data_IF_291390150686
#
_entry.id   IF_291390150686
#
_cell.length_a   1.000
_cell.length_b   1.000
_cell.length_c   1.000
_cell.angle_alpha   90.00
_cell.angle_beta   90.00
_cell.angle_gamma   90.00
#
_symmetry.space_group_name_H-M   'P 1'
#
loop_
_entity.id
_entity.type
_entity.pdbx_description
1 polymer ?
#
# COMPACT_ATOMS: atom_id res chain seq x y z
N UNK A 1 8.95 -19.90 18.51
CA UNK A 1 8.37 -20.25 19.56
C UNK A 1 8.77 -19.42 20.06
N UNK A 2 7.70 -17.76 19.88
CA UNK A 2 8.05 -16.95 21.26
C UNK A 2 7.36 -17.54 22.71
N UNK A 3 8.03 -17.98 23.68
CA UNK A 3 7.26 -17.85 25.08
C UNK A 3 6.43 -16.98 25.54
N UNK A 4 5.24 -17.10 24.97
CA UNK A 4 4.18 -15.82 25.72
C UNK A 4 4.45 -15.80 27.02
N UNK A 5 5.79 -15.58 27.68
CA UNK A 5 5.01 -14.70 29.27
C UNK A 5 3.94 -13.73 29.36
N UNK A 6 3.30 -13.81 30.35
CA UNK A 6 1.81 -13.46 29.98
C UNK A 6 1.68 -12.17 30.61
N UNK A 7 2.70 -11.44 30.06
CA UNK A 7 2.92 -9.78 29.54
C UNK A 7 2.33 -9.50 28.06
N UNK A 8 1.20 -8.52 28.41
CA UNK A 8 0.56 -8.15 27.52
C UNK A 8 1.64 -7.21 26.74
N UNK A 9 1.57 -6.99 25.01
CA UNK A 9 2.73 -6.55 24.24
C UNK A 9 2.21 -5.05 24.20
N UNK A 10 3.03 -4.24 24.17
CA UNK A 10 2.88 -2.93 23.48
C UNK A 10 1.50 -2.81 22.98
N UNK A 11 1.45 -3.79 21.64
CA UNK A 11 0.46 -3.76 20.60
C UNK A 11 -0.98 -4.27 21.33
N UNK A 12 -1.14 -4.93 21.82
CA UNK A 12 -1.91 -5.88 22.43
C UNK A 12 -2.85 -4.54 23.22
N UNK A 13 -1.93 -4.09 24.38
CA UNK A 13 -2.15 -2.72 25.57
C UNK A 13 -3.00 -1.51 24.22
N UNK A 14 -2.31 -1.37 23.39
CA UNK A 14 -2.67 -0.56 22.37
C UNK A 14 -4.56 -0.91 21.49
N UNK A 15 -4.42 -2.42 21.50
CA UNK A 15 -5.74 -2.65 20.89
C UNK A 15 -6.70 -2.50 22.22
N UNK A 16 -6.51 -2.97 23.06
CA UNK A 16 -7.30 -2.56 24.46
C UNK A 16 -7.57 -1.25 24.78
N UNK A 17 -6.82 -0.62 24.43
CA UNK A 17 -7.25 1.31 24.61
C UNK A 17 -7.99 1.41 23.38
N UNK A 18 -7.83 1.14 22.34
CA UNK A 18 -8.52 1.50 21.45
C UNK A 18 -9.97 1.25 21.20
N UNK A 19 -10.31 -0.18 22.13
CA UNK A 19 -11.23 -1.29 21.95
C UNK A 19 -11.61 -2.00 21.34
N UNK A 20 -11.01 -3.10 21.91
CA UNK A 20 -11.40 -4.59 21.39
C UNK A 20 -12.90 -4.77 20.51
N UNK A 21 -13.87 -4.49 20.79
CA UNK A 21 -15.02 -4.39 20.12
C UNK A 21 -14.80 -3.70 18.50
N UNK A 22 -13.76 -2.62 18.24
CA UNK A 22 -13.46 -2.48 17.02
C UNK A 22 -12.72 -3.15 16.15
N UNK A 23 -12.79 -4.18 16.79
CA UNK A 23 -11.50 -5.06 15.79
C UNK A 23 -11.58 -6.63 16.47
N UNK A 24 -11.49 -7.38 14.70
CA UNK A 24 -12.08 -8.31 14.11
C UNK A 24 -11.20 -9.27 14.17
N UNK A 25 -11.00 -10.58 14.39
CA UNK A 25 -10.18 -11.48 13.93
C UNK A 25 -10.24 -12.70 13.13
N UNK A 26 -9.66 -13.30 12.48
CA UNK A 26 -9.80 -14.84 12.05
C UNK A 26 -8.66 -15.57 12.42
N UNK A 27 -9.05 -16.81 11.45
CA UNK A 27 -7.37 -17.83 11.78
C UNK A 27 -6.12 -17.13 11.58
N UNK A 28 -6.11 -16.41 10.39
CA UNK A 28 -4.80 -15.44 9.77
C UNK A 28 -4.54 -14.09 10.07
N UNK A 29 -5.81 -13.63 10.12
CA UNK A 29 -5.97 -12.01 9.90
C UNK A 29 -6.38 -11.36 11.49
N UNK A 30 -6.15 -10.22 11.23
CA UNK A 30 -6.73 -9.12 12.26
C UNK A 30 -7.29 -7.73 11.84
N UNK A 31 -8.65 -7.65 11.61
CA UNK A 31 -8.90 -6.15 11.44
C UNK A 31 -9.14 -5.32 12.73
N UNK A 32 -8.76 -3.92 12.24
CA UNK A 32 -8.71 -3.15 13.12
C UNK A 32 -9.37 -1.63 12.85
N UNK A 33 -10.59 -1.30 13.58
CA UNK A 33 -11.62 -0.04 12.79
C UNK A 33 -12.67 -0.94 11.84
N UNK A 34 -13.00 -1.67 12.23
CA UNK A 34 -14.44 -2.68 11.57
C UNK A 34 -15.31 -2.70 12.85
N UNK A 35 -16.48 -2.44 12.20
CA UNK A 35 -17.67 -2.16 13.61
C UNK A 35 -17.84 -3.91 13.62
N UNK A 36 -17.33 -4.22 15.13
CA UNK A 36 -18.12 -5.45 15.78
C UNK A 36 -19.10 -5.65 16.45
N UNK A 37 -20.23 -4.95 15.77
CA UNK A 37 -21.98 -4.98 15.77
C UNK A 37 -22.15 -5.58 14.44
N UNK A 38 -21.68 -5.78 13.62
CA UNK A 38 -22.03 -6.14 12.39
C UNK A 38 -21.73 -7.94 12.14
N UNK A 39 -22.27 -8.81 11.64
CA UNK A 39 -21.76 -10.37 11.66
C UNK A 39 -21.32 -10.04 10.40
N UNK A 40 -19.72 -10.61 10.65
CA UNK A 40 -19.18 -10.73 9.40
C UNK A 40 -18.46 -12.09 9.62
N UNK A 41 -19.31 -12.92 8.16
CA UNK A 41 -18.68 -14.34 8.71
C UNK A 41 -17.15 -14.61 8.45
N UNK A 42 -16.67 -15.34 8.90
CA UNK A 42 -15.33 -16.15 10.05
C UNK A 42 -14.57 -15.15 10.94
N UNK A 43 -15.32 -14.23 11.18
CA UNK A 43 -14.47 -13.32 11.71
C UNK A 43 -15.12 -13.37 13.10
N UNK A 44 -14.56 -12.73 14.52
CA UNK A 44 -15.20 -12.59 15.74
C UNK A 44 -14.58 -11.94 16.28
N UNK A 45 -14.81 -10.94 17.40
CA UNK A 45 -14.59 -10.47 18.27
C UNK A 45 -12.86 -10.85 19.01
N UNK A 46 -11.93 -9.70 18.86
CA UNK A 46 -10.59 -10.19 19.49
C UNK A 46 -10.70 -10.33 20.69
N UNK A 47 -9.74 -11.21 21.32
CA UNK A 47 -9.32 -11.33 22.79
C UNK A 47 -8.58 -10.37 23.13
N UNK A 48 -7.92 -10.50 24.49
CA UNK A 48 -7.07 -9.21 24.92
C UNK A 48 -5.72 -9.80 24.42
N UNK A 49 -5.67 -11.20 24.37
CA UNK A 49 -4.33 -11.25 23.79
C UNK A 49 -4.57 -12.04 22.29
N UNK A 50 -4.71 -11.07 21.00
CA UNK A 50 -5.01 -11.90 19.93
C UNK A 50 -3.91 -12.79 19.37
N UNK A 51 -2.42 -12.84 20.16
CA UNK A 51 -0.95 -13.54 19.54
C UNK A 51 -0.93 -12.74 18.12
N UNK A 52 0.22 -13.44 17.90
CA UNK A 52 0.67 -13.02 16.17
C UNK A 52 -0.56 -13.27 15.04
N UNK A 53 -0.51 -12.73 13.94
CA UNK A 53 -1.09 -12.81 12.69
C UNK A 53 -0.72 -12.61 11.40
N UNK A 54 -1.00 -13.36 10.84
CA UNK A 54 -0.09 -13.27 9.15
C UNK A 54 -0.71 -12.44 8.81
N UNK A 55 -1.48 -11.97 8.78
CA UNK A 55 -2.38 -10.77 8.06
C UNK A 55 -2.91 -9.72 8.94
N UNK A 56 -2.62 -8.14 9.35
CA UNK A 56 -3.05 -7.43 9.89
C UNK A 56 -3.51 -5.91 9.15
N UNK A 57 -4.69 -5.76 9.13
CA UNK A 57 -5.43 -4.76 8.56
C UNK A 57 -5.94 -3.34 9.26
N UNK A 58 -4.97 -2.21 9.15
CA UNK A 58 -5.84 -1.31 10.18
C UNK A 58 -6.51 -0.23 9.08
N UNK A 59 -7.98 -0.14 9.29
CA UNK A 59 -9.19 0.20 8.62
C UNK A 59 -9.48 1.50 9.00
N UNK A 60 -9.15 2.24 10.50
CA UNK A 60 -9.67 2.84 10.71
C UNK A 60 -8.70 4.66 10.64
N UNK A 61 -8.39 5.07 9.70
CA UNK A 61 -7.63 6.29 8.96
C UNK A 61 -8.98 7.57 9.29
N UNK A 62 -8.53 8.24 9.46
CA UNK A 62 -6.84 8.61 9.71
C UNK A 62 -6.52 8.26 11.24
N UNK A 63 -7.07 8.07 12.15
CA UNK A 63 -7.31 8.03 13.49
C UNK A 63 -6.30 6.61 14.12
N UNK A 64 -5.45 5.92 13.57
CA UNK A 64 -4.49 4.80 13.43
C UNK A 64 -3.06 4.75 13.75
N UNK A 65 -2.42 5.90 13.52
CA UNK A 65 -1.13 6.43 13.89
C UNK A 65 -0.41 5.92 15.30
N UNK A 66 -1.13 6.10 16.12
CA UNK A 66 -0.40 5.22 17.55
C UNK A 66 -0.82 3.77 17.52
N UNK A 67 -1.88 3.49 16.62
CA UNK A 67 -2.27 2.15 17.36
C UNK A 67 -0.42 1.14 15.90
N UNK A 68 -0.28 1.69 14.80
CA UNK A 68 0.42 1.19 14.12
C UNK A 68 1.92 1.55 14.32
N UNK A 69 1.87 2.77 14.94
CA UNK A 69 3.10 2.87 15.95
C UNK A 69 3.73 1.54 17.27
N UNK A 70 2.23 1.14 17.55
CA UNK A 70 2.53 0.22 18.71
C UNK A 70 2.93 -1.01 18.35
N UNK A 71 2.18 -1.15 17.29
CA UNK A 71 2.29 -2.64 16.40
C UNK A 71 3.46 -2.76 15.86
N UNK A 72 4.54 -1.93 14.96
CA UNK A 72 5.56 -1.92 14.55
C UNK A 72 6.99 -2.43 15.38
N UNK A 73 6.33 -1.15 16.72
CA UNK A 73 7.61 -1.65 18.03
C UNK A 73 6.87 -3.03 18.69
N UNK A 74 5.89 -3.88 18.30
CA UNK A 74 5.59 -4.80 19.14
C UNK A 74 6.14 -6.47 18.36
N UNK A 75 6.42 -7.35 19.30
CA UNK A 75 6.85 -8.66 18.50
C UNK A 75 5.94 -9.14 17.09
N UNK A 76 4.87 -8.97 17.34
CA UNK A 76 3.87 -9.33 16.49
C UNK A 76 4.13 -8.78 14.56
N UNK A 77 4.82 -7.99 14.76
CA UNK A 77 5.25 -7.41 13.79
C UNK A 77 6.62 -8.06 12.97
N UNK A 78 7.41 -8.83 13.68
CA UNK A 78 7.97 -9.46 13.05
C UNK A 78 7.63 -10.79 12.34
N UNK A 79 6.50 -11.01 12.37
CA UNK A 79 5.98 -12.46 11.32
C UNK A 79 4.78 -12.16 10.79
N UNK A 80 4.20 -10.89 10.40
CA UNK A 80 3.60 -10.20 9.59
C UNK A 80 3.92 -10.37 8.14
N UNK A 81 3.30 -10.81 7.46
CA UNK A 81 3.36 -11.38 5.60
C UNK A 81 2.54 -10.01 4.85
N UNK A 82 1.73 -9.99 5.57
CA UNK A 82 0.55 -8.89 4.85
C UNK A 82 0.32 -7.71 5.99
N UNK A 83 -0.13 -6.69 5.50
CA UNK A 83 -0.09 -5.36 5.73
C UNK A 83 -0.71 -4.58 5.43
N UNK A 84 -2.15 -3.58 5.71
CA UNK A 84 -2.86 -3.14 4.98
C UNK A 84 -3.36 -1.55 6.11
N UNK A 85 -2.47 -0.22 5.59
CA UNK A 85 -2.99 0.68 6.15
C UNK A 85 -3.63 1.40 5.69
N UNK A 86 -5.48 1.33 5.64
CA UNK A 86 -5.92 2.22 4.58
C UNK A 86 -7.44 2.72 6.18
N UNK A 87 -8.42 2.38 4.71
CA UNK A 87 -9.64 3.26 5.39
C UNK A 87 -10.79 1.78 5.40
N UNK A 88 -12.21 1.89 5.94
CA UNK A 88 -12.91 1.39 5.16
C UNK A 88 -14.37 2.27 5.82
N UNK A 89 -15.52 1.60 4.38
CA UNK A 89 -16.65 2.97 4.54
C UNK A 89 -17.32 3.02 5.51
N UNK A 90 -16.67 2.25 6.88
CA UNK A 90 -17.54 2.30 8.21
C UNK A 90 -16.88 3.93 8.86
N UNK A 91 -15.89 4.52 8.18
CA UNK A 91 -15.25 5.75 8.32
C UNK A 91 -15.53 6.73 7.46
N UNK A 92 -17.02 6.91 7.31
CA UNK A 92 -16.77 8.27 6.03
C UNK A 92 -16.64 9.42 6.72
N UNK A 93 -15.37 10.12 6.25
CA UNK A 93 -14.50 11.78 6.33
C UNK A 93 -14.02 11.88 4.98
N UNK A 94 -14.41 12.50 4.65
CA UNK A 94 -13.86 13.86 3.39
C UNK A 94 -11.91 13.90 3.43
N UNK A 95 -11.53 12.85 3.40
CA UNK A 95 -10.11 12.95 2.81
C UNK A 95 -9.54 12.32 4.04
N UNK A 96 -8.82 11.24 3.62
CA UNK A 96 -8.22 10.63 4.56
C UNK A 96 -6.53 10.95 4.78
N UNK A 97 -6.11 11.27 5.95
CA UNK A 97 -4.94 11.80 6.11
C UNK A 97 -4.32 10.34 6.66
N UNK A 98 -3.56 9.74 6.35
CA UNK A 98 -2.94 8.50 6.84
C UNK A 98 -0.72 8.77 7.05
N UNK A 99 -0.81 9.90 6.53
CA UNK A 99 0.98 10.31 6.72
C UNK A 99 1.59 10.01 7.76
N UNK A 100 0.82 10.13 9.01
CA UNK A 100 0.95 9.49 10.02
C UNK A 100 1.38 7.99 10.85
N UNK A 101 0.62 8.13 10.10
CA UNK A 101 0.21 6.60 9.95
C UNK A 101 1.40 5.69 9.13
N UNK A 102 1.94 6.33 8.43
CA UNK A 102 2.47 5.30 6.95
C UNK A 102 4.27 5.82 7.88
N UNK A 103 4.46 7.31 8.45
CA UNK A 103 5.56 7.75 8.74
C UNK A 103 6.11 7.40 10.24
N UNK A 104 5.21 6.37 10.44
CA UNK A 104 5.09 5.40 11.64
C UNK A 104 6.34 4.07 11.31
N UNK A 105 6.13 3.52 10.48
CA UNK A 105 6.65 2.72 9.75
C UNK A 105 8.28 3.32 9.56
N UNK A 106 8.87 4.13 9.85
CA UNK A 106 10.34 4.91 9.48
C UNK A 106 11.11 3.85 10.55
N UNK A 107 10.64 3.51 11.82
CA UNK A 107 10.88 3.06 12.38
C UNK A 107 11.11 1.46 12.88
N UNK A 108 10.31 0.81 11.45
CA UNK A 108 9.91 -0.38 12.25
C UNK A 108 10.94 -1.25 11.06
N UNK A 109 10.78 -2.63 11.47
CA UNK A 109 11.57 -4.05 11.21
C UNK A 109 10.37 -4.64 11.03
N UNK A 110 10.17 -5.12 9.57
CA UNK A 110 8.96 -5.94 8.61
C UNK A 110 9.73 -7.12 8.43
N UNK A 111 10.36 -7.90 8.83
CA UNK A 111 11.60 -9.55 7.85
C UNK A 111 10.36 -9.51 7.27
N UNK A 112 9.16 -9.92 7.75
CA UNK A 112 8.23 -11.46 6.71
C UNK A 112 7.17 -10.37 6.02
N UNK A 113 7.47 -9.33 6.30
CA UNK A 113 6.49 -8.56 5.13
C UNK A 113 6.60 -8.62 3.72
N UNK A 114 5.54 -9.41 2.86
CA UNK A 114 5.70 -9.75 1.67
C UNK A 114 4.40 -8.88 0.66
N UNK A 115 3.64 -8.15 1.24
CA UNK A 115 2.74 -7.54 0.75
C UNK A 115 2.36 -6.47 1.65
N UNK A 116 1.92 -5.10 0.93
CA UNK A 116 2.16 -4.09 1.79
C UNK A 116 0.78 -2.94 1.23
N UNK A 117 -0.38 -2.60 1.23
CA UNK A 117 -1.05 -2.03 0.81
C UNK A 117 -1.38 -0.31 1.68
N UNK A 118 -1.19 0.75 0.86
CA UNK A 118 -1.20 1.78 1.83
C UNK A 118 -2.05 2.60 1.41
N UNK A 119 -3.07 3.11 1.86
CA UNK A 119 -4.18 3.72 1.44
C UNK A 119 -5.73 2.94 0.77
N UNK A 120 -5.84 1.79 0.70
CA UNK A 120 -6.25 1.13 0.11
C UNK A 120 -7.72 1.56 1.19
N UNK A 121 -9.30 1.78 0.75
CA UNK A 121 -10.27 1.41 1.22
C UNK A 121 -10.74 0.01 0.90
N UNK A 122 -10.48 -0.71 2.02
CA UNK A 122 -11.30 -1.92 2.30
C UNK A 122 -12.44 -2.07 1.63
N UNK A 123 -13.23 -2.78 0.82
CA UNK A 123 -14.43 -2.67 0.20
C UNK A 123 -15.50 -3.88 0.86
N UNK A 124 -15.97 -3.16 1.87
CA UNK A 124 -16.25 -4.52 2.74
C UNK A 124 -17.99 -4.84 2.32
N UNK A 125 -18.56 -3.50 1.66
CA UNK A 125 -20.44 -3.84 1.10
C UNK A 125 -20.31 -3.72 -0.42
N UNK A 126 -19.51 -3.12 -0.98
CA UNK A 126 -19.73 -3.16 -2.40
C UNK A 126 -19.51 -1.62 -2.95
N UNK A 127 -18.90 -0.84 -1.84
CA UNK A 127 -19.30 0.66 -2.72
C UNK A 127 -17.80 0.84 -3.51
N UNK A 128 -18.29 2.30 -3.34
CA UNK A 128 -17.18 2.91 -4.47
C UNK A 128 -15.59 3.23 -3.53
N UNK A 129 -14.77 2.97 -4.19
CA UNK A 129 -13.25 3.51 -2.89
C UNK A 129 -13.03 5.10 -2.97
N UNK A 130 -12.85 5.15 -1.48
CA UNK A 130 -12.09 6.28 -1.57
C UNK A 130 -10.44 6.81 -1.00
N UNK A 131 -10.02 6.98 -1.65
CA UNK A 131 -8.55 7.17 -1.39
C UNK A 131 -8.49 8.32 -0.69
N UNK A 132 -6.76 8.45 -0.33
CA UNK A 132 -6.22 9.68 0.41
C UNK A 132 -4.85 10.06 0.18
N UNK A 133 -4.88 10.81 1.34
CA UNK A 133 -3.15 11.22 1.39
C UNK A 133 -2.13 9.92 2.24
N UNK A 134 -1.51 9.19 1.45
CA UNK A 134 -0.61 8.44 2.13
C UNK A 134 0.79 8.64 2.53
N UNK A 135 1.24 9.97 1.71
CA UNK A 135 2.45 10.43 2.61
C UNK A 135 3.45 10.02 1.97
N UNK A 136 4.72 10.23 2.55
CA UNK A 136 6.38 10.39 1.98
C UNK A 136 6.17 8.31 1.98
N UNK A 137 6.75 7.38 1.23
CA UNK A 137 6.61 5.99 1.35
C UNK A 137 8.26 5.38 1.01
N UNK A 138 9.52 6.50 1.08
CA UNK A 138 10.75 6.17 0.79
C UNK A 138 11.41 5.08 1.82
N UNK A 139 10.92 5.40 3.02
CA UNK A 139 11.24 4.35 4.30
C UNK A 139 10.88 3.50 4.03
N UNK A 140 9.35 2.65 3.45
CA UNK A 140 9.02 1.78 3.48
C UNK A 140 9.68 0.67 2.90
N UNK A 141 10.70 0.81 1.95
CA UNK A 141 11.44 -0.16 1.06
C UNK A 141 12.77 0.12 2.14
N UNK A 142 12.62 0.23 2.81
CA UNK A 142 13.74 0.08 3.95
C UNK A 142 13.49 -1.16 5.43
N UNK A 143 12.58 -0.43 5.83
CA UNK A 143 11.55 -1.15 6.75
C UNK A 143 10.95 -2.44 6.39
N UNK A 144 10.61 -2.85 4.99
CA UNK A 144 10.26 -4.27 4.33
C UNK A 144 11.46 -4.59 3.05
N UNK A 145 12.48 -5.60 4.04
CA UNK A 145 12.93 -6.02 2.78
C UNK A 145 12.93 -7.18 2.18
N UNK A 146 11.55 -7.74 2.24
CA UNK A 146 11.16 -8.65 1.72
C UNK A 146 10.26 -8.60 1.10
N UNK A 147 9.52 -7.62 0.68
CA UNK A 147 8.35 -6.90 0.50
C UNK A 147 8.36 -7.21 -1.42
N UNK A 148 7.23 -7.90 -1.83
CA UNK A 148 7.03 -8.24 -3.29
C UNK A 148 5.96 -7.62 -4.05
N UNK A 149 4.88 -7.11 -3.15
CA UNK A 149 3.89 -6.40 -3.75
C UNK A 149 3.46 -5.29 -2.68
N UNK A 150 3.66 -4.11 -3.66
CA UNK A 150 3.17 -2.88 -3.08
C UNK A 150 2.50 -2.26 -3.54
N UNK A 151 1.22 -1.99 -2.76
CA UNK A 151 0.13 -1.21 -3.42
C UNK A 151 0.02 0.11 -2.86
N UNK A 152 -0.05 1.12 -3.63
CA UNK A 152 -0.24 2.51 -3.07
C UNK A 152 -1.60 3.34 -3.54
N UNK A 153 -2.73 3.38 -2.48
CA UNK A 153 -3.74 4.69 -3.04
C UNK A 153 -3.96 5.58 -2.48
N UNK A 154 -4.11 6.59 -3.72
CA UNK A 154 -3.75 8.44 -3.37
C UNK A 154 -3.14 8.60 -2.99
N UNK A 155 -3.08 9.95 -2.18
CA UNK A 155 -1.58 10.97 -3.11
C UNK A 155 -0.56 10.57 -1.96
N UNK A 156 0.62 10.30 -2.68
CA UNK A 156 2.14 9.87 -2.41
C UNK A 156 2.99 10.62 -2.44
N UNK A 157 4.75 10.39 -2.28
CA UNK A 157 5.57 11.21 -2.49
C UNK A 157 6.68 10.05 -2.27
N UNK A 158 7.88 10.19 -3.19
CA UNK A 158 8.58 9.46 -3.04
C UNK A 158 10.40 10.29 -3.29
N UNK A 159 10.65 11.09 -1.69
CA UNK A 159 11.29 11.81 -1.74
C UNK A 159 12.88 11.99 -2.33
N UNK A 160 13.51 10.51 -3.05
CA UNK A 160 14.49 9.96 -3.69
C UNK A 160 14.61 8.87 -4.18
N UNK A 161 15.25 8.27 -5.04
CA UNK A 161 15.27 6.97 -5.70
C UNK A 161 16.02 6.13 -4.54
N UNK A 162 15.15 5.44 -4.42
CA UNK A 162 15.18 4.02 -4.32
C UNK A 162 16.29 2.77 -4.13
N UNK A 163 16.64 1.85 -3.91
CA UNK A 163 16.87 0.45 -4.48
C UNK A 163 15.95 -0.81 -4.04
N UNK A 164 15.39 -1.60 -4.31
CA UNK A 164 14.37 -2.74 -3.38
C UNK A 164 14.67 -4.05 -3.99
N UNK A 165 15.20 -5.18 -3.75
CA UNK A 165 15.74 -6.41 -4.24
C UNK A 165 14.62 -6.97 -4.36
N UNK A 166 13.61 -7.48 -3.87
CA UNK A 166 12.69 -7.86 -3.97
C UNK A 166 11.27 -7.76 -4.84
N UNK A 167 11.34 -6.71 -4.69
CA UNK A 167 10.08 -5.93 -5.33
C UNK A 167 9.32 -6.33 -6.77
N UNK A 168 8.39 -7.25 -6.84
CA UNK A 168 7.72 -8.07 -8.14
C UNK A 168 7.15 -7.16 -8.87
N UNK A 169 6.02 -6.39 -7.57
CA UNK A 169 4.89 -5.50 -8.04
C UNK A 169 4.74 -4.40 -7.79
N UNK A 170 4.61 -3.38 -8.61
CA UNK A 170 4.34 -1.90 -7.78
C UNK A 170 2.89 -1.31 -8.39
N UNK A 171 2.05 -1.19 -7.96
CA UNK A 171 0.43 -1.20 -8.13
C UNK A 171 0.15 0.61 -7.42
N UNK A 172 -0.22 1.63 -8.24
CA UNK A 172 -0.68 2.77 -7.81
C UNK A 172 -2.38 3.28 -8.26
N UNK A 173 -2.75 4.06 -7.31
CA UNK A 173 -4.56 4.01 -7.83
C UNK A 173 -4.45 5.48 -7.17
N UNK A 174 -5.60 6.41 -7.59
CA UNK A 174 -6.01 7.50 -7.17
C UNK A 174 -7.10 7.52 -7.18
N UNK A 175 -8.18 7.32 -7.85
CA UNK A 175 -9.68 7.76 -7.79
C UNK A 175 -10.61 6.54 -8.15
N UNK A 176 -11.60 6.39 -7.35
CA UNK A 176 -13.39 6.33 -7.61
C UNK A 176 -13.84 6.84 -6.63
N UNK A 177 -14.08 8.17 -7.49
CA UNK A 177 -14.78 9.08 -6.51
C UNK A 177 -14.93 10.10 -5.42
N UNK A 178 -14.30 11.10 -6.18
CA UNK A 178 -15.04 12.03 -4.60
C UNK A 178 -14.23 12.69 -3.88
N UNK A 179 -13.11 12.07 -3.54
CA UNK A 179 -11.83 12.82 -2.68
C UNK A 179 -10.39 13.07 -3.38
N UNK A 180 -10.28 14.37 -3.21
CA UNK A 180 -9.43 15.13 -4.12
C UNK A 180 -7.71 14.47 -3.16
N UNK A 181 -7.12 13.65 -3.60
CA UNK A 181 -5.50 13.98 -3.96
C UNK A 181 -4.83 15.09 -4.67
N UNK A 182 -3.77 15.79 -4.09
CA UNK A 182 -3.67 16.18 -5.70
C UNK A 182 -2.74 14.62 -6.70
N UNK A 183 -2.12 15.07 -7.54
CA UNK A 183 -1.56 14.08 -8.66
C UNK A 183 -0.17 14.14 -8.24
N UNK A 184 0.63 12.88 -8.44
CA UNK A 184 1.49 13.12 -8.01
C UNK A 184 3.25 14.15 -8.60
N UNK A 185 4.09 14.38 -7.63
CA UNK A 185 4.66 15.48 -8.24
C UNK A 185 5.62 14.80 -9.74
N UNK A 186 5.86 15.41 -10.88
CA UNK A 186 7.01 15.10 -11.41
C UNK A 186 8.09 14.58 -10.89
N UNK A 187 8.31 14.98 -10.01
CA UNK A 187 9.97 14.48 -9.02
C UNK A 187 9.43 13.13 -8.31
N UNK A 188 8.61 12.95 -7.67
CA UNK A 188 7.84 11.71 -7.00
C UNK A 188 8.01 10.62 -8.19
N UNK A 189 7.70 11.03 -9.80
CA UNK A 189 7.21 9.67 -10.88
C UNK A 189 9.05 10.02 -11.36
N UNK A 190 9.84 10.68 -11.36
CA UNK A 190 11.19 10.71 -11.92
C UNK A 190 11.67 9.68 -10.98
N UNK A 191 11.93 10.19 -9.52
CA UNK A 191 12.64 8.64 -8.62
C UNK A 191 11.96 7.75 -8.66
N UNK A 192 10.30 7.46 -8.95
CA UNK A 192 10.18 5.95 -9.16
C UNK A 192 10.36 5.38 -9.98
N UNK A 193 10.60 5.71 -11.26
CA UNK A 193 11.01 5.26 -12.19
C UNK A 193 12.27 5.19 -12.93
N UNK A 194 13.15 5.55 -11.69
CA UNK A 194 14.65 5.68 -11.76
C UNK A 194 15.25 5.22 -10.68
N UNK A 195 14.38 4.75 -9.68
CA UNK A 195 14.40 3.68 -8.76
C UNK A 195 15.13 2.50 -9.48
N UNK A 196 15.45 1.33 -8.38
CA UNK A 196 16.39 0.25 -8.88
C UNK A 196 15.24 -0.89 -7.95
N UNK A 197 14.53 -1.57 -9.04
CA UNK A 197 13.66 -2.57 -8.55
C UNK A 197 14.21 -4.00 -9.47
N UNK A 198 15.12 -4.95 -9.38
CA UNK A 198 15.62 -5.66 -10.65
C UNK A 198 14.84 -6.89 -10.27
N UNK A 199 14.01 -7.01 -9.37
CA UNK A 199 12.74 -8.06 -9.54
C UNK A 199 11.35 -7.38 -10.31
N UNK A 200 10.93 -6.26 -10.35
CA UNK A 200 9.96 -5.55 -11.08
C UNK A 200 9.57 -6.61 -12.03
N UNK A 201 8.64 -7.17 -12.09
CA UNK A 201 8.01 -7.92 -13.41
C UNK A 201 6.47 -7.03 -13.68
N UNK A 202 5.69 -6.67 -12.84
CA UNK A 202 4.57 -5.28 -12.84
C UNK A 202 4.87 -3.59 -12.55
N UNK A 203 4.53 -3.05 -13.39
CA UNK A 203 4.55 -1.45 -12.68
C UNK A 203 3.57 -1.30 -13.41
N UNK A 204 1.99 -0.40 -12.59
CA UNK A 204 1.20 -0.03 -12.79
C UNK A 204 1.09 1.38 -12.08
N UNK A 205 0.45 1.98 -12.82
CA UNK A 205 0.83 3.54 -12.12
C UNK A 205 -0.52 4.26 -12.90
N UNK A 206 -1.65 4.00 -12.31
CA UNK A 206 -2.68 4.88 -12.55
C UNK A 206 -2.81 6.16 -11.77
N UNK A 207 -3.06 7.26 -12.34
CA UNK A 207 -3.21 8.69 -11.55
C UNK A 207 -3.80 9.68 -12.59
N UNK A 208 -4.71 8.94 -12.58
CA UNK A 208 -6.48 9.62 -12.82
C UNK A 208 -7.11 10.51 -12.23
N UNK A 209 -6.32 11.58 -12.20
CA UNK A 209 -7.78 13.06 -11.46
C UNK A 209 -8.48 13.54 -12.73
N UNK A 210 -9.39 13.38 -12.83
CA UNK A 210 -10.68 13.90 -13.46
C UNK A 210 -9.99 15.12 -13.78
N UNK A 211 -9.86 15.26 -15.70
CA UNK A 211 -9.83 16.36 -16.26
C UNK A 211 -8.79 17.47 -16.58
N UNK A 212 -7.67 17.23 -15.24
CA UNK A 212 -6.54 17.66 -15.68
C UNK A 212 -5.34 17.77 -16.99
N UNK A 213 -4.90 18.76 -17.31
CA UNK A 213 -3.91 18.49 -18.64
C UNK A 213 -2.76 17.84 -18.21
N UNK A 214 -2.46 16.96 -18.91
CA UNK A 214 -1.47 16.18 -18.99
C UNK A 214 0.03 16.79 -18.73
N UNK A 215 0.66 16.39 -17.71
CA UNK A 215 1.88 17.45 -17.39
C UNK A 215 3.12 16.28 -16.77
N UNK A 216 2.91 14.78 -16.97
CA UNK A 216 3.85 13.99 -16.72
C UNK A 216 4.76 13.78 -17.81
N UNK A 217 5.99 13.42 -17.78
CA UNK A 217 7.14 12.76 -18.28
C UNK A 217 7.76 12.06 -18.73
N UNK A 218 8.53 10.87 -18.85
CA UNK A 218 8.94 10.07 -18.63
C UNK A 218 10.75 10.31 -18.82
N UNK A 219 11.43 10.15 -17.68
CA UNK A 219 13.28 11.42 -17.85
C UNK A 219 14.01 9.68 -18.90
N UNK A 220 15.14 10.33 -19.51
CA UNK A 220 15.98 9.29 -20.39
C UNK A 220 15.75 8.29 -20.19
N UNK A 221 16.55 7.93 -17.88
CA UNK A 221 17.16 6.70 -17.62
C UNK A 221 16.15 5.57 -17.95
N UNK A 222 15.05 5.81 -17.71
CA UNK A 222 14.20 4.96 -17.93
C UNK A 222 13.67 4.09 -19.11
N UNK A 223 14.05 4.34 -20.01
CA UNK A 223 14.42 4.03 -21.51
C UNK A 223 15.88 3.14 -21.54
N UNK A 224 16.85 2.78 -20.92
CA UNK A 224 17.73 2.77 -20.79
C UNK A 224 17.89 1.11 -20.52
N UNK A 225 18.82 0.39 -21.76
CA UNK A 225 18.70 -0.89 -21.39
C UNK A 225 19.33 -1.40 -20.51
N UNK A 226 18.56 -2.60 -20.10
CA UNK A 226 18.67 -3.28 -18.91
C UNK A 226 17.94 -2.90 -17.32
N UNK A 227 17.45 -1.37 -17.62
CA UNK A 227 16.27 -0.99 -16.76
C UNK A 227 15.11 -1.56 -16.39
N UNK A 228 14.41 -1.76 -15.48
CA UNK A 228 13.57 -2.73 -15.13
C UNK A 228 13.58 -4.12 -15.93
N UNK A 229 15.17 -4.47 -16.22
CA UNK A 229 15.31 -5.79 -17.27
C UNK A 229 13.78 -6.51 -17.54
N UNK A 230 13.11 -7.26 -15.98
CA UNK A 230 12.34 -8.20 -15.64
C UNK A 230 11.16 -7.53 -15.92
N UNK A 231 10.45 -6.36 -16.38
CA UNK A 231 9.58 -6.13 -16.39
C UNK A 231 8.48 -7.03 -17.53
N UNK A 232 7.29 -7.30 -17.30
CA UNK A 232 6.39 -8.05 -17.91
C UNK A 232 5.72 -7.08 -18.27
N UNK A 233 4.65 -6.51 -17.71
CA UNK A 233 3.99 -5.27 -17.35
C UNK A 233 4.19 -3.86 -17.03
N UNK A 234 3.56 -3.51 -17.90
CA UNK A 234 3.82 -1.86 -17.72
C UNK A 234 2.52 -0.81 -18.01
N UNK A 235 2.03 -0.25 -17.19
CA UNK A 235 1.19 0.73 -17.43
C UNK A 235 1.55 2.07 -16.68
N UNK A 236 0.97 3.08 -17.35
CA UNK A 236 1.70 4.39 -16.89
C UNK A 236 0.59 5.14 -17.67
N UNK A 237 -0.22 5.67 -16.98
CA UNK A 237 -1.20 7.17 -17.73
C UNK A 237 -0.72 8.64 -17.50
N UNK A 238 -1.61 9.40 -17.69
CA UNK A 238 -1.35 10.97 -17.76
C UNK A 238 -0.32 11.14 -18.10
N UNK A 239 0.74 10.88 -19.28
CA UNK A 239 1.71 11.58 -20.05
C UNK A 239 1.23 12.10 -20.94
N UNK A 240 2.10 13.08 -21.11
CA UNK A 240 2.32 13.98 -22.50
C UNK A 240 1.98 13.29 -23.51
N UNK A 241 1.85 13.63 -24.62
CA UNK A 241 1.53 12.98 -26.09
C UNK A 241 2.98 12.17 -26.45
N UNK A 242 4.00 13.28 -26.27
CA UNK A 242 5.24 12.82 -26.60
C UNK A 242 6.08 11.36 -25.60
N UNK A 243 6.01 11.60 -24.39
CA UNK A 243 6.18 10.37 -23.49
C UNK A 243 5.44 9.31 -23.67
N UNK A 244 3.84 9.36 -24.03
CA UNK A 244 2.95 8.46 -23.79
C UNK A 244 3.69 7.74 -25.38
N UNK A 245 3.90 8.76 -26.38
CA UNK A 245 4.54 7.91 -28.04
C UNK A 245 5.49 7.04 -27.55
N UNK A 246 6.59 7.56 -26.52
CA UNK A 246 8.21 7.24 -26.30
C UNK A 246 7.89 5.58 -25.59
N UNK A 247 6.35 5.50 -24.77
CA UNK A 247 6.23 4.45 -23.61
C UNK A 247 6.04 3.68 -24.85
N UNK A 248 4.97 3.98 -25.73
CA UNK A 248 4.43 3.35 -26.12
C UNK A 248 5.61 1.78 -27.35
N UNK A 249 6.38 3.33 -27.60
CA UNK A 249 7.27 2.22 -28.67
C UNK A 249 8.22 1.28 -27.57
N UNK A 250 8.46 1.70 -26.52
CA UNK A 250 9.09 0.98 -25.54
C UNK A 250 8.55 -0.65 -25.33
N UNK A 251 7.34 -0.06 -25.02
CA UNK A 251 6.34 -1.08 -24.70
C UNK A 251 6.40 -2.68 -25.95
N UNK A 252 6.15 -1.64 -27.30
CA UNK A 252 6.43 -2.88 -28.40
C UNK A 252 7.55 -3.50 -28.82
N UNK A 253 9.04 -2.72 -28.40
CA UNK A 253 10.57 -2.93 -28.52
C UNK A 253 10.68 -3.73 -27.97
N UNK A 254 9.82 -4.00 -26.39
CA UNK A 254 10.24 -5.12 -25.54
C UNK A 254 9.12 -6.35 -25.22
N UNK A 255 8.48 -6.19 -26.30
CA UNK A 255 7.10 -6.91 -26.25
C UNK A 255 6.33 -6.96 -24.94
N UNK A 256 5.85 -6.21 -23.78
CA UNK A 256 5.47 -5.99 -22.79
C UNK A 256 4.09 -5.98 -23.29
N UNK A 257 3.24 -7.16 -22.37
CA UNK A 257 1.91 -7.41 -22.12
C UNK A 257 0.94 -5.85 -22.36
N UNK A 258 0.29 -5.87 -23.30
CA UNK A 258 -0.91 -4.63 -23.62
C UNK A 258 -2.20 -4.41 -22.07
N UNK A 259 -1.67 -3.37 -21.45
CA UNK A 259 -2.22 -3.10 -20.52
C UNK A 259 -3.68 -3.55 -20.72
N UNK A 260 -4.30 -3.10 -21.82
CA UNK A 260 -5.79 -3.34 -21.95
C UNK A 260 -6.70 -4.34 -22.10
N UNK A 261 -5.89 -5.24 -21.75
CA UNK A 261 -6.19 -6.87 -21.27
C UNK A 261 -6.61 -7.17 -20.20
N UNK A 262 -7.59 -7.36 -19.89
CA UNK A 262 -8.30 -7.26 -18.32
C UNK A 262 -7.48 -8.25 -17.77
N UNK A 263 -6.60 -7.36 -16.28
CA UNK A 263 -6.02 -8.15 -15.59
C UNK A 263 -6.85 -9.42 -14.51
N UNK A 264 -5.76 -10.24 -14.95
CA UNK A 264 -6.33 -11.30 -13.81
C UNK A 264 -6.47 -10.71 -12.40
N UNK A 265 -7.71 -10.69 -11.90
CA UNK A 265 -7.50 -10.08 -10.64
C UNK A 265 -6.47 -10.61 -9.41
N UNK A 266 -5.96 -9.99 -8.91
CA UNK A 266 -5.50 -9.43 -7.67
C UNK A 266 -5.61 -10.63 -6.66
N UNK A 267 -4.59 -11.80 -6.50
CA UNK A 267 -4.97 -13.18 -5.49
C UNK A 267 -5.53 -12.29 -4.15
N UNK A 268 -6.81 -12.60 -4.15
CA UNK A 268 -7.34 -12.46 -2.58
C UNK A 268 -6.82 -13.80 -2.14
#
# INVERSE_FOLDING_TARGET
MLACDGTSTRFAKALEQYGLDKCLINETTLWIGADGSRDWPNFRRVPPNPGPRRQVEFLAAPHQADLVAAFVASPEALVVEELLIGTSPEFPTAGFDMTAAVAALEAAHLPSLTTLDLGDMQNLYGGFRLFGTVGEIGHVFAAAPCLRHLGVFGHFALATPVRHDTLETLFTEFDDFGITGEPISQATLDHLVTSSFPRLSTLHLDMDEGGGDETLTLPEPFFSPGHLSRLERLDIDRLVPEAKARLDAYRRARRLMDPSLPSVPAPR
#
